data_IF_526285460210
#
_entry.id   IF_526285460210
#
_cell.length_a   1.000
_cell.length_b   1.000
_cell.length_c   1.000
_cell.angle_alpha   90.00
_cell.angle_beta   90.00
_cell.angle_gamma   90.00
#
_symmetry.space_group_name_H-M   'P 1'
#
loop_
_entity.id
_entity.type
_entity.pdbx_description
1 polymer ?
#
# COMPACT_ATOMS: atom_id res chain seq x y z
N UNK A 1 -17.17 -1.20 -0.73
CA UNK A 1 -17.07 -2.57 -1.36
C UNK A 1 -15.93 -3.13 -1.08
N UNK A 2 -14.94 -2.93 -1.86
CA UNK A 2 -13.51 -3.39 -1.49
C UNK A 2 -13.14 -3.09 -0.02
N UNK A 3 -13.43 -2.36 0.66
CA UNK A 3 -12.78 -1.90 1.99
C UNK A 3 -13.93 -2.79 2.60
N UNK A 4 -15.01 -3.60 2.79
CA UNK A 4 -15.37 -4.74 3.13
C UNK A 4 -15.16 -6.18 2.78
N UNK A 5 -14.69 -6.23 2.09
CA UNK A 5 -14.27 -7.46 0.78
C UNK A 5 -12.83 -7.64 2.22
N UNK A 6 -11.82 -6.61 2.07
CA UNK A 6 -10.52 -6.26 3.20
C UNK A 6 -11.29 -7.25 4.59
N UNK A 7 -12.47 -6.67 5.20
CA UNK A 7 -12.66 -6.55 6.45
C UNK A 7 -13.43 -8.08 6.61
N UNK A 8 -14.30 -8.69 5.69
CA UNK A 8 -14.27 -10.07 5.14
C UNK A 8 -13.52 -11.29 5.18
N UNK A 9 -12.07 -10.63 4.50
CA UNK A 9 -10.79 -11.71 4.70
C UNK A 9 -10.42 -11.80 6.05
N UNK A 10 -10.47 -10.62 6.88
CA UNK A 10 -9.96 -10.78 8.47
C UNK A 10 -10.79 -11.86 9.12
N UNK A 11 -12.65 -11.73 8.52
CA UNK A 11 -13.56 -12.82 9.38
C UNK A 11 -13.17 -13.99 9.03
N UNK A 12 -12.36 -14.27 7.78
CA UNK A 12 -12.36 -15.87 7.54
C UNK A 12 -11.42 -16.35 7.50
N UNK A 13 -10.35 -15.73 7.97
CA UNK A 13 -9.12 -16.21 8.83
C UNK A 13 -8.89 -16.23 10.34
N UNK A 14 -10.21 -15.38 10.32
CA UNK A 14 -10.24 -15.77 12.58
C UNK A 14 -10.92 -17.10 12.20
N UNK A 15 -12.33 -17.59 11.12
CA UNK A 15 -12.79 -18.69 11.31
C UNK A 15 -11.59 -19.48 10.93
N UNK A 16 -10.87 -19.92 10.50
CA UNK A 16 -9.71 -21.01 9.88
C UNK A 16 -8.59 -20.48 10.96
N UNK A 17 -8.47 -19.70 11.85
CA UNK A 17 -7.42 -19.77 13.06
C UNK A 17 -8.50 -20.31 14.23
N UNK A 18 -9.33 -20.11 14.57
CA UNK A 18 -10.45 -20.74 15.15
C UNK A 18 -10.52 -22.41 15.14
N UNK A 19 -10.56 -22.61 13.99
CA UNK A 19 -10.82 -24.11 13.73
C UNK A 19 -9.26 -24.83 13.77
N UNK A 20 -8.21 -24.34 13.05
CA UNK A 20 -6.83 -24.72 13.98
C UNK A 20 -6.50 -24.44 15.24
N UNK A 21 -6.75 -23.86 16.37
CA UNK A 21 -7.22 -24.08 17.77
C UNK A 21 -7.85 -25.06 18.19
N UNK A 22 -9.21 -25.34 17.78
CA UNK A 22 -9.58 -26.47 17.96
C UNK A 22 -8.87 -27.72 17.72
N UNK A 23 -8.49 -27.94 17.01
CA UNK A 23 -7.38 -29.00 16.46
C UNK A 23 -6.22 -29.18 16.92
N UNK A 24 -5.84 -28.02 18.26
CA UNK A 24 -4.35 -28.40 18.77
C UNK A 24 -5.01 -29.06 19.96
N UNK A 25 -3.92 -29.84 20.14
CA UNK A 25 -4.00 -30.77 21.68
C UNK A 25 -5.08 -31.53 21.86
N UNK A 26 -5.80 -32.15 20.79
CA UNK A 26 -6.95 -33.32 20.75
C UNK A 26 -6.30 -34.24 21.51
N UNK A 27 -6.71 -34.79 22.61
CA UNK A 27 -6.32 -36.13 22.95
C UNK A 27 -7.39 -37.26 22.24
N UNK A 28 -6.64 -38.20 22.37
CA UNK A 28 -7.08 -39.49 21.58
C UNK A 28 -8.38 -40.17 22.22
N UNK A 29 -9.39 -39.80 21.53
CA UNK A 29 -10.52 -40.01 22.36
C UNK A 29 -11.81 -40.04 21.19
N UNK A 30 -13.19 -40.20 21.76
CA UNK A 30 -14.32 -39.72 20.45
C UNK A 30 -14.14 -38.73 19.61
N UNK A 31 -13.44 -37.48 20.24
CA UNK A 31 -12.87 -35.75 19.04
C UNK A 31 -14.33 -35.35 19.07
N UNK A 32 -15.39 -35.47 20.04
CA UNK A 32 -16.52 -34.26 19.64
C UNK A 32 -16.05 -33.19 19.78
N UNK A 33 -14.90 -32.31 19.77
CA UNK A 33 -14.66 -31.19 19.73
C UNK A 33 -14.56 -31.24 18.28
N UNK A 34 -14.45 -31.65 17.37
CA UNK A 34 -14.84 -31.67 15.83
C UNK A 34 -15.83 -31.36 15.10
N UNK A 35 -16.57 -31.61 16.00
CA UNK A 35 -18.08 -30.62 15.58
C UNK A 35 -18.38 -28.94 15.59
N UNK A 36 -17.33 -28.90 16.58
CA UNK A 36 -17.19 -26.94 16.30
C UNK A 36 -16.56 -27.14 14.71
N UNK A 37 -16.35 -27.38 14.11
CA UNK A 37 -16.05 -27.31 12.57
C UNK A 37 -17.00 -26.49 11.80
N UNK A 38 -18.40 -27.13 11.64
CA UNK A 38 -19.49 -26.93 10.65
C UNK A 38 -19.77 -25.70 10.85
N UNK A 39 -20.19 -25.30 11.65
CA UNK A 39 -20.49 -23.41 12.11
C UNK A 39 -19.14 -22.34 11.36
N UNK A 40 -18.36 -22.91 11.46
CA UNK A 40 -16.93 -21.62 11.07
C UNK A 40 -16.90 -22.33 9.17
N UNK A 41 -17.57 -23.11 9.27
CA UNK A 41 -16.95 -23.73 7.66
C UNK A 41 -18.36 -23.47 6.91
N UNK A 42 -19.70 -23.66 7.02
CA UNK A 42 -20.71 -23.01 6.59
C UNK A 42 -20.58 -21.22 6.51
N UNK A 43 -20.31 -20.63 7.33
CA UNK A 43 -20.46 -19.23 7.43
C UNK A 43 -18.88 -18.72 6.72
N UNK A 44 -18.19 -19.53 6.65
CA UNK A 44 -17.27 -19.31 5.21
C UNK A 44 -17.83 -19.44 4.35
N UNK A 45 -17.91 -20.48 3.67
CA UNK A 45 -18.65 -20.86 2.66
C UNK A 45 -19.63 -19.51 1.99
N UNK A 46 -20.74 -19.58 2.89
CA UNK A 46 -21.92 -18.52 2.68
C UNK A 46 -20.68 -17.01 2.29
N UNK A 47 -20.20 -16.41 3.12
CA UNK A 47 -19.42 -15.28 2.91
C UNK A 47 -18.92 -15.32 1.84
N UNK A 48 -17.81 -16.32 0.96
CA UNK A 48 -17.16 -16.36 -0.27
C UNK A 48 -18.52 -16.35 -0.98
N UNK A 49 -19.46 -17.52 -1.11
CA UNK A 49 -20.84 -17.55 -1.99
C UNK A 49 -20.94 -15.90 -2.64
N UNK A 50 -21.68 -15.15 -1.43
CA UNK A 50 -21.75 -13.80 -1.43
C UNK A 50 -20.90 -12.59 -2.11
N UNK A 51 -20.05 -12.93 -1.65
CA UNK A 51 -18.98 -11.71 -2.10
C UNK A 51 -17.90 -11.60 -2.98
N UNK A 52 -17.82 -13.53 -3.75
CA UNK A 52 -16.60 -13.27 -4.95
C UNK A 52 -17.62 -13.16 -6.00
N UNK A 53 -18.75 -13.54 -6.70
CA UNK A 53 -19.55 -12.86 -7.29
C UNK A 53 -19.32 -11.11 -7.45
N UNK A 54 -19.48 -10.46 -6.35
CA UNK A 54 -19.99 -9.07 -5.98
C UNK A 54 -18.36 -8.30 -6.96
N UNK A 55 -17.50 -9.09 -6.64
CA UNK A 55 -15.99 -9.11 -6.39
C UNK A 55 -15.91 -8.97 -7.78
N UNK A 56 -16.34 -10.05 -8.70
CA UNK A 56 -15.95 -10.34 -9.67
C UNK A 56 -16.43 -9.52 -10.86
N UNK A 57 -17.89 -9.48 -10.70
CA UNK A 57 -18.79 -8.09 -10.92
C UNK A 57 -18.21 -6.68 -11.06
N UNK A 58 -17.68 -6.62 -9.94
CA UNK A 58 -16.71 -4.63 -9.76
C UNK A 58 -15.73 -4.98 -10.83
N UNK A 59 -14.70 -5.86 -11.08
CA UNK A 59 -13.57 -6.31 -11.25
C UNK A 59 -13.91 -6.31 -12.82
N UNK A 60 -14.85 -6.26 -13.42
CA UNK A 60 -15.57 -6.78 -14.76
C UNK A 60 -16.08 -5.64 -15.44
N UNK A 61 -16.14 -4.59 -14.20
CA UNK A 61 -17.56 -3.34 -15.02
C UNK A 61 -15.96 -2.04 -13.98
N UNK A 62 -14.79 -1.66 -13.68
CA UNK A 62 -14.29 -1.12 -13.26
C UNK A 62 -13.54 -0.44 -14.48
N UNK A 63 -13.53 0.94 -14.57
CA UNK A 63 -13.62 1.94 -15.80
C UNK A 63 -12.02 2.71 -15.18
N UNK A 64 -10.68 2.40 -15.48
CA UNK A 64 -9.83 3.36 -15.46
C UNK A 64 -10.09 4.31 -15.94
N UNK A 65 -9.56 6.00 -15.23
CA UNK A 65 -9.68 7.42 -16.09
C UNK A 65 -8.03 7.60 -15.59
N UNK A 66 -7.56 7.62 -16.33
CA UNK A 66 -5.47 7.67 -16.07
C UNK A 66 -5.51 9.30 -15.63
N UNK A 67 -5.60 9.85 -16.21
CA UNK A 67 -5.77 11.52 -16.77
C UNK A 67 -6.75 12.21 -15.39
N UNK A 68 -7.31 11.43 -14.83
CA UNK A 68 -8.11 12.02 -13.75
C UNK A 68 -7.33 11.57 -12.32
N UNK A 69 -6.90 10.04 -12.40
CA UNK A 69 -5.69 9.70 -11.13
C UNK A 69 -4.96 10.38 -11.13
N UNK A 70 -4.01 10.73 -11.91
CA UNK A 70 -2.92 11.50 -12.36
C UNK A 70 -2.95 12.43 -11.90
N UNK A 71 -3.57 13.60 -12.20
CA UNK A 71 -4.25 15.02 -11.75
C UNK A 71 -4.92 15.14 -10.21
N UNK A 72 -5.32 14.01 -9.76
CA UNK A 72 -5.22 13.86 -8.00
C UNK A 72 -4.30 13.20 -6.95
N UNK A 73 -3.34 13.27 -7.87
CA UNK A 73 -1.64 13.34 -7.28
C UNK A 73 -1.57 14.90 -6.85
N UNK A 74 -1.26 14.96 -5.69
CA UNK A 74 -0.67 16.00 -4.89
C UNK A 74 0.68 15.83 -4.51
N UNK A 75 1.43 17.04 -4.47
CA UNK A 75 3.38 16.81 -4.22
C UNK A 75 3.44 16.61 -2.96
N UNK A 76 2.03 16.50 -1.51
CA UNK A 76 2.48 16.46 -0.74
C UNK A 76 2.40 14.96 -0.48
N UNK A 77 2.02 14.14 -1.45
CA UNK A 77 1.98 12.94 -1.51
C UNK A 77 3.40 12.29 -1.18
N UNK A 78 4.22 12.94 -1.94
CA UNK A 78 5.78 12.82 -2.55
C UNK A 78 6.45 13.40 -1.00
N UNK A 79 6.04 14.01 -0.17
CA UNK A 79 7.21 13.84 1.02
C UNK A 79 8.07 13.21 1.59
N UNK A 80 7.28 11.61 1.52
CA UNK A 80 8.40 10.49 1.56
C UNK A 80 9.41 10.78 0.82
N UNK A 81 9.18 10.39 -0.65
CA UNK A 81 10.12 10.66 -1.56
C UNK A 81 11.22 11.72 -1.51
N UNK A 82 10.47 12.98 -0.46
CA UNK A 82 11.63 13.88 -0.68
C UNK A 82 12.63 13.25 0.46
N UNK A 83 11.84 12.72 1.61
CA UNK A 83 13.37 12.18 2.73
C UNK A 83 13.88 10.86 1.92
N UNK A 84 13.48 10.27 1.35
CA UNK A 84 14.29 9.47 0.13
C UNK A 84 15.45 9.51 -0.33
N UNK A 85 15.13 11.01 -1.33
CA UNK A 85 15.94 12.11 -1.74
C UNK A 85 17.17 12.02 -0.97
N UNK A 86 16.73 12.38 0.29
CA UNK A 86 18.27 12.77 1.76
C UNK A 86 19.04 11.58 1.77
N UNK A 87 18.26 10.52 1.67
CA UNK A 87 18.76 9.07 2.58
C UNK A 87 19.93 8.80 1.39
N UNK A 88 19.65 8.93 -0.33
CA UNK A 88 20.57 8.42 -1.22
C UNK A 88 21.44 9.78 -1.09
N UNK A 89 21.65 10.88 -0.28
CA UNK A 89 22.46 11.41 -0.16
C UNK A 89 23.49 11.54 0.99
N UNK A 90 23.02 10.51 1.93
CA UNK A 90 23.95 9.48 2.84
C UNK A 90 22.52 10.65 4.34
N UNK A 91 21.86 11.21 4.08
CA UNK A 91 21.68 11.31 5.41
C UNK A 91 20.99 10.74 6.66
N UNK A 92 20.62 10.13 7.59
CA UNK A 92 19.63 9.12 8.37
C UNK A 92 18.51 9.40 8.13
N UNK A 93 17.54 8.29 7.90
CA UNK A 93 16.13 8.26 7.47
C UNK A 93 15.79 9.30 8.72
N UNK A 94 15.41 8.96 10.16
CA UNK A 94 15.24 9.70 10.61
C UNK A 94 15.45 11.38 10.96
N UNK A 95 16.46 12.00 10.25
CA UNK A 95 16.80 13.48 9.75
C UNK A 95 15.88 13.65 8.91
N UNK A 96 16.05 13.33 7.78
CA UNK A 96 15.35 13.19 6.80
C UNK A 96 14.10 13.32 6.41
N UNK A 97 13.54 12.50 7.31
CA UNK A 97 11.71 12.57 7.65
C UNK A 97 11.35 13.93 8.21
N UNK A 98 12.51 14.42 9.69
CA UNK A 98 11.92 15.79 9.90
C UNK A 98 12.19 16.92 8.98
N UNK A 99 13.24 16.73 7.98
CA UNK A 99 13.49 17.79 7.02
C UNK A 99 12.09 17.78 5.94
N UNK A 100 11.75 16.67 5.76
CA UNK A 100 10.43 16.63 4.94
C UNK A 100 9.20 17.37 5.70
N UNK A 101 9.50 16.94 6.82
CA UNK A 101 8.30 17.36 7.69
C UNK A 101 8.13 18.89 7.92
N UNK A 102 9.50 19.31 8.02
CA UNK A 102 9.45 20.98 7.79
C UNK A 102 9.13 21.69 6.92
N UNK A 103 9.32 20.89 5.48
CA UNK A 103 9.20 21.25 4.36
C UNK A 103 7.81 21.29 3.64
N UNK A 104 7.36 20.54 4.34
CA UNK A 104 5.49 20.05 4.21
C UNK A 104 4.83 21.39 4.98
N UNK A 105 5.48 21.60 6.36
CA UNK A 105 5.17 22.75 6.73
C UNK A 105 5.29 24.54 6.02
N UNK A 106 6.38 24.66 5.37
CA UNK A 106 6.73 25.88 4.90
C UNK A 106 5.85 26.09 3.72
N UNK A 107 5.79 24.64 2.79
CA UNK A 107 5.08 24.68 1.88
C UNK A 107 3.37 25.18 2.28
N UNK A 108 2.74 24.64 3.08
CA UNK A 108 1.23 24.69 4.14
C UNK A 108 1.57 26.59 4.19
N UNK A 109 2.30 26.99 4.91
CA UNK A 109 2.69 28.35 5.28
C UNK A 109 2.50 29.05 3.68
N UNK A 110 3.06 28.40 3.20
CA UNK A 110 3.04 29.72 1.94
C UNK A 110 1.94 29.43 1.26
N UNK A 111 0.91 28.34 1.33
CA UNK A 111 -0.13 27.86 0.70
C UNK A 111 0.35 27.56 -1.20
N UNK A 112 1.74 27.02 -0.99
CA UNK A 112 1.83 26.27 -2.31
C UNK A 112 2.36 24.83 -2.14
N UNK A 113 2.16 24.18 -3.56
CA UNK A 113 2.74 22.79 -3.47
C UNK A 113 4.26 22.66 -3.07
N UNK A 114 4.83 21.52 -2.79
CA UNK A 114 6.25 21.18 -2.33
C UNK A 114 6.60 21.45 -3.32
N UNK A 115 6.95 21.18 -4.82
CA UNK A 115 6.98 21.39 -6.25
C UNK A 115 7.58 23.00 -6.05
N UNK A 116 6.76 24.07 -6.06
CA UNK A 116 6.81 25.08 -5.77
C UNK A 116 7.85 26.10 -5.26
N UNK A 117 8.35 25.16 -3.85
CA UNK A 117 9.10 26.08 -2.86
C UNK A 117 10.85 26.21 -3.55
N UNK A 118 11.38 26.94 -3.65
CA UNK A 118 12.50 27.62 -4.28
C UNK A 118 13.87 26.71 -3.77
N UNK A 119 14.61 26.38 -4.57
CA UNK A 119 15.93 26.12 -4.34
C UNK A 119 16.73 26.23 -2.95
N UNK A 120 16.71 27.70 -2.75
CA UNK A 120 16.75 28.56 -1.69
C UNK A 120 16.59 28.11 -0.52
N UNK A 121 15.11 27.60 -0.31
CA UNK A 121 14.12 27.51 1.02
C UNK A 121 14.40 26.17 0.97
N UNK A 122 14.63 24.99 -0.28
CA UNK A 122 14.88 24.05 0.38
C UNK A 122 16.47 23.67 0.99
N UNK A 123 17.23 24.45 0.36
CA UNK A 123 18.48 24.00 1.13
C UNK A 123 19.00 25.02 2.30
N UNK A 124 17.93 25.82 2.89
CA UNK A 124 18.12 26.38 3.86
C UNK A 124 17.38 25.02 5.54
N UNK A 125 16.66 24.87 4.62
CA UNK A 125 15.83 23.47 5.54
C UNK A 125 17.55 22.38 5.78
N UNK A 126 18.04 22.00 4.69
CA UNK A 126 19.27 21.26 4.71
C UNK A 126 19.92 21.35 3.83
N UNK A 127 21.55 21.65 3.36
CA UNK A 127 22.09 22.35 2.45
C UNK A 127 22.23 20.81 1.05
N UNK A 128 21.90 19.30 1.63
CA UNK A 128 22.57 18.49 0.91
C UNK A 128 21.31 18.29 -0.26
N UNK A 129 20.08 19.37 -0.52
CA UNK A 129 19.25 19.60 -1.95
C UNK A 129 19.87 20.28 -3.09
N UNK A 130 19.73 20.16 -4.29
CA UNK A 130 20.34 20.26 -5.29
C UNK A 130 19.49 20.67 -6.27
N UNK A 131 19.70 21.06 -7.20
CA UNK A 131 18.53 21.13 -8.37
C UNK A 131 17.78 20.06 -8.65
N UNK A 132 18.01 19.11 -8.77
CA UNK A 132 17.43 17.51 -9.21
C UNK A 132 16.17 17.15 -8.21
N UNK A 133 16.36 17.91 -7.49
CA UNK A 133 15.44 17.79 -6.31
C UNK A 133 13.68 17.94 -6.61
N UNK A 134 13.41 18.61 -7.88
CA UNK A 134 12.10 18.80 -8.51
C UNK A 134 12.15 17.44 -8.94
N UNK A 135 12.69 16.23 -9.58
CA UNK A 135 12.89 15.17 -9.73
C UNK A 135 11.74 14.61 -9.24
N UNK A 136 12.03 14.88 -7.67
CA UNK A 136 11.20 13.63 -6.89
C UNK A 136 9.64 13.78 -7.12
N UNK A 137 9.12 15.01 -8.08
CA UNK A 137 8.19 15.16 -7.19
C UNK A 137 7.30 14.66 -9.00
N UNK A 138 7.74 13.99 -9.83
CA UNK A 138 7.56 13.01 -10.64
C UNK A 138 6.89 11.43 -9.90
N UNK A 139 5.62 11.62 -10.42
CA UNK A 139 4.80 10.23 -9.89
C UNK A 139 5.36 8.93 -10.40
N UNK A 140 6.15 9.08 -11.93
CA UNK A 140 6.50 7.75 -12.50
C UNK A 140 7.49 7.57 -11.65
N UNK A 141 8.33 8.87 -11.73
CA UNK A 141 9.80 7.89 -11.14
C UNK A 141 9.89 7.52 -9.59
N UNK A 142 8.64 7.96 -8.85
CA UNK A 142 8.50 7.17 -7.43
C UNK A 142 7.90 6.32 -7.49
N UNK A 143 7.03 5.39 -8.72
CA UNK A 143 6.64 4.15 -9.16
C UNK A 143 7.85 3.37 -9.20
N UNK A 144 8.73 3.88 -10.18
CA UNK A 144 9.59 2.75 -10.71
C UNK A 144 10.92 2.72 -9.84
N UNK A 145 10.53 3.70 -8.84
CA UNK A 145 12.14 3.16 -7.67
C UNK A 145 11.30 1.61 -6.82
N UNK A 146 10.09 1.21 -6.46
CA UNK A 146 9.48 0.86 -6.18
C UNK A 146 9.31 -1.11 -6.96
N UNK A 147 10.91 -1.11 -6.81
CA UNK A 147 10.67 -2.53 -7.85
C UNK A 147 11.22 -3.55 -6.72
N UNK A 148 10.61 -3.97 -5.62
CA UNK A 148 10.95 -5.13 -4.30
C UNK A 148 9.85 -6.29 -5.09
N UNK A 149 9.90 -7.53 -5.17
CA UNK A 149 9.26 -8.02 -4.90
C UNK A 149 7.72 -7.59 -4.36
N UNK A 150 6.37 -7.60 -4.99
CA UNK A 150 5.36 -6.98 -4.25
C UNK A 150 5.44 -6.02 -4.71
N UNK A 151 6.23 -5.14 -5.50
CA UNK A 151 6.39 -3.31 -5.43
C UNK A 151 5.32 -3.12 -6.96
N UNK A 152 5.47 -1.52 -6.98
CA UNK A 152 4.46 -1.03 -7.73
C UNK A 152 4.95 -0.42 -8.91
N UNK A 153 6.86 -0.99 -9.25
CA UNK A 153 7.28 -0.85 -10.58
C UNK A 153 6.36 -1.71 -11.53
N UNK A 154 6.76 -0.85 -12.51
CA UNK A 154 6.14 -1.31 -14.01
C UNK A 154 7.07 -2.99 -14.48
N UNK A 155 7.98 -3.24 -14.02
CA UNK A 155 8.74 -4.37 -13.76
C UNK A 155 8.28 -5.41 -12.85
N UNK A 156 7.90 -4.88 -11.40
CA UNK A 156 7.31 -5.93 -10.26
C UNK A 156 6.07 -6.25 -10.72
N UNK A 157 5.03 -5.21 -11.20
CA UNK A 157 3.67 -5.40 -11.72
C UNK A 157 4.08 -6.55 -13.05
N UNK A 158 4.69 -6.40 -13.64
CA UNK A 158 4.93 -7.55 -14.98
C UNK A 158 5.26 -8.72 -14.67
N UNK A 159 6.37 -9.04 -13.78
CA UNK A 159 6.35 -10.24 -12.77
C UNK A 159 5.32 -10.63 -12.27
N UNK A 160 5.06 -9.52 -11.38
CA UNK A 160 3.71 -10.30 -10.63
C UNK A 160 2.06 -11.05 -11.60
N UNK A 161 1.91 -10.26 -12.61
CA UNK A 161 1.03 -10.55 -13.53
C UNK A 161 1.27 -12.18 -14.14
N UNK A 162 3.22 -12.22 -14.64
CA UNK A 162 3.61 -13.44 -14.98
C UNK A 162 3.23 -14.60 -14.09
N UNK A 163 3.45 -14.15 -12.78
CA UNK A 163 3.19 -15.62 -12.07
C UNK A 163 2.27 -16.06 -11.58
N UNK A 164 1.08 -15.33 -11.93
CA UNK A 164 -0.26 -15.19 -11.56
C UNK A 164 -0.89 -16.55 -13.19
N UNK A 165 -0.36 -15.69 -14.48
CA UNK A 165 -0.69 -16.14 -15.62
C UNK A 165 0.03 -17.56 -15.65
N UNK A 166 1.28 -18.62 -14.75
CA UNK A 166 2.10 -19.01 -15.06
C UNK A 166 2.68 -19.34 -15.89
N UNK A 167 3.01 -17.96 -16.82
CA UNK A 167 4.17 -17.99 -17.53
C UNK A 167 5.74 -17.39 -17.14
#
# INVERSE_FOLDING_TARGET
MFELTRGKAGTLIGMLTGLLATLKGLPSTYDKDLQEDKAPVFAAADTLLAILPVIAGAIKTITAKPQRMRNAIDSFMMATDLADYLVEKGIPFRETHAIAGKAVREAGEKNVGLEELSLEAYQALCPAFEADVYQVFDPMKSIEKRNAIGGTSLQSVKNQIKQIKGD
#
